data_IF_029410790643
#
_entry.id   IF_029410790643
#
_cell.length_a   1.000
_cell.length_b   1.000
_cell.length_c   1.000
_cell.angle_alpha   90.00
_cell.angle_beta   90.00
_cell.angle_gamma   90.00
#
_symmetry.space_group_name_H-M   'P 1'
#
loop_
_entity.id
_entity.type
_entity.pdbx_description
1 polymer ?
#
# COMPACT_ATOMS: atom_id res chain seq x y z
N UNK A 1 17.30 -6.40 -28.78
CA UNK A 1 16.17 -6.53 -28.41
C UNK A 1 16.48 -5.64 -27.26
N UNK A 2 15.61 -3.93 -27.40
CA UNK A 2 15.21 -3.08 -25.85
C UNK A 2 14.87 -3.77 -25.15
N UNK A 3 15.37 -3.40 -23.79
CA UNK A 3 15.00 -4.09 -22.66
C UNK A 3 13.75 -2.74 -22.41
N UNK A 4 12.89 -4.01 -22.28
CA UNK A 4 11.51 -3.29 -21.39
C UNK A 4 11.43 -2.97 -19.88
N UNK A 5 11.54 -2.03 -19.81
CA UNK A 5 12.10 -1.74 -18.58
C UNK A 5 10.93 -1.63 -17.48
N UNK A 6 10.19 -1.56 -16.28
CA UNK A 6 8.95 -1.72 -15.76
C UNK A 6 8.68 -0.34 -15.66
N UNK A 7 7.46 0.16 -15.47
CA UNK A 7 6.97 1.73 -15.57
C UNK A 7 7.27 2.49 -14.34
N UNK A 8 7.83 1.92 -13.35
CA UNK A 8 8.08 1.83 -11.87
C UNK A 8 9.80 2.37 -12.29
N UNK A 9 10.27 1.34 -12.94
CA UNK A 9 11.82 1.45 -13.01
C UNK A 9 12.07 2.57 -13.73
N UNK A 10 11.42 3.10 -14.78
CA UNK A 10 11.43 4.18 -15.83
C UNK A 10 11.24 5.73 -14.95
N UNK A 11 10.18 5.48 -13.87
CA UNK A 11 9.78 6.52 -13.09
C UNK A 11 10.97 6.76 -11.76
N UNK A 12 11.50 5.59 -11.45
CA UNK A 12 12.33 5.66 -10.68
C UNK A 12 13.65 5.87 -10.76
N UNK A 13 14.46 6.00 -12.24
CA UNK A 13 15.24 6.27 -12.87
C UNK A 13 15.50 7.87 -13.52
N UNK A 14 14.71 8.71 -13.19
CA UNK A 14 14.65 9.61 -14.13
C UNK A 14 14.71 10.80 -12.67
N UNK A 15 15.99 11.74 -13.01
CA UNK A 15 16.49 12.63 -12.28
C UNK A 15 16.16 13.92 -12.24
N UNK A 16 14.85 13.80 -12.70
CA UNK A 16 13.63 14.82 -13.25
C UNK A 16 12.96 14.85 -11.48
N UNK A 17 12.95 15.72 -10.70
CA UNK A 17 12.30 15.99 -9.45
C UNK A 17 10.72 16.52 -9.73
N UNK A 18 10.57 16.97 -11.32
CA UNK A 18 8.86 17.68 -11.67
C UNK A 18 8.25 15.51 -12.04
N UNK A 19 8.96 15.25 -11.96
CA UNK A 19 8.08 14.00 -12.60
C UNK A 19 7.69 12.71 -11.84
N UNK A 20 8.06 12.65 -10.56
CA UNK A 20 7.52 12.00 -9.66
C UNK A 20 8.51 10.99 -8.69
N UNK A 21 8.39 10.59 -7.63
CA UNK A 21 9.42 10.30 -6.63
C UNK A 21 10.31 11.33 -6.21
N UNK A 22 10.13 12.40 -5.60
CA UNK A 22 11.14 13.34 -5.22
C UNK A 22 11.28 12.78 -3.79
N UNK A 23 12.40 11.64 -3.42
CA UNK A 23 12.78 10.82 -2.18
C UNK A 23 13.59 9.65 -1.82
N UNK A 24 13.71 9.36 -3.09
CA UNK A 24 14.12 7.84 -2.30
C UNK A 24 15.54 8.08 -3.55
N UNK A 25 16.84 7.89 -2.73
CA UNK A 25 18.15 7.48 -3.59
C UNK A 25 18.08 6.39 -3.63
N UNK A 26 18.20 5.19 -5.17
CA UNK A 26 18.80 4.58 -5.55
C UNK A 26 19.72 4.19 -4.85
N UNK A 27 19.30 3.33 -3.59
CA UNK A 27 20.24 2.40 -2.86
C UNK A 27 21.03 1.49 -3.39
N UNK A 28 22.27 1.54 -3.93
CA UNK A 28 23.08 0.53 -4.58
C UNK A 28 23.44 -0.60 -3.70
N UNK A 29 23.59 -0.08 -1.96
CA UNK A 29 23.23 -1.05 -1.08
C UNK A 29 22.57 -2.07 -0.93
N UNK A 30 22.50 -3.02 -0.45
CA UNK A 30 21.45 -3.42 0.08
C UNK A 30 21.08 -3.56 1.22
N UNK A 31 21.61 -3.04 2.06
CA UNK A 31 21.71 -2.70 3.72
C UNK A 31 20.37 -1.47 3.32
N UNK A 32 19.25 -2.24 3.43
CA UNK A 32 17.90 -1.56 3.68
C UNK A 32 18.11 -0.52 5.33
N UNK A 33 18.23 0.70 5.12
CA UNK A 33 17.84 1.61 6.12
C UNK A 33 16.51 1.74 6.58
N UNK A 34 16.42 1.73 8.11
CA UNK A 34 14.98 1.77 8.40
C UNK A 34 13.79 2.51 7.88
N UNK A 35 12.86 2.04 7.89
CA UNK A 35 11.75 2.52 7.33
C UNK A 35 11.96 2.98 5.32
N UNK A 36 12.66 2.23 4.70
CA UNK A 36 13.09 2.68 3.65
C UNK A 36 12.80 1.69 2.56
N UNK A 37 11.93 2.08 1.47
CA UNK A 37 12.28 0.88 0.61
C UNK A 37 13.04 1.23 -0.19
N UNK A 38 13.09 0.10 -0.82
CA UNK A 38 14.47 -0.32 -2.08
C UNK A 38 13.86 -1.08 -3.43
N UNK A 39 14.34 -0.62 -4.80
CA UNK A 39 14.38 -1.08 -5.67
C UNK A 39 15.11 -1.60 -6.40
N UNK A 40 14.87 -3.00 -6.36
CA UNK A 40 15.69 -4.00 -7.53
C UNK A 40 14.99 -3.50 -9.16
N UNK A 41 15.55 -2.81 -10.16
CA UNK A 41 15.24 -2.50 -11.33
C UNK A 41 15.27 -4.10 -12.11
N UNK A 42 14.72 -4.07 -13.37
CA UNK A 42 14.78 -5.09 -14.23
C UNK A 42 16.15 -6.01 -14.19
N UNK A 43 16.20 -7.34 -13.60
CA UNK A 43 17.32 -7.90 -14.03
C UNK A 43 16.58 -9.37 -14.70
N UNK A 44 17.05 -9.43 -16.14
CA UNK A 44 17.10 -11.11 -16.23
C UNK A 44 17.58 -12.13 -15.69
N UNK A 45 16.99 -13.09 -15.48
CA UNK A 45 16.44 -14.12 -14.13
C UNK A 45 16.12 -15.67 -15.09
N UNK A 46 16.85 -16.66 -14.48
CA UNK A 46 16.68 -18.00 -14.71
C UNK A 46 15.81 -18.66 -13.74
N UNK A 47 15.13 -19.90 -14.02
CA UNK A 47 13.95 -20.64 -13.39
C UNK A 47 15.39 -20.71 -11.66
N UNK A 48 16.49 -20.99 -12.35
CA UNK A 48 17.69 -21.55 -11.12
C UNK A 48 18.08 -20.52 -10.35
N UNK A 49 17.92 -18.66 -10.41
CA UNK A 49 18.09 -18.07 -10.05
C UNK A 49 16.47 -17.52 -8.81
N UNK A 50 15.57 -17.95 -8.95
CA UNK A 50 14.41 -17.96 -8.78
C UNK A 50 14.72 -18.61 -7.58
N UNK A 51 15.03 -20.28 -7.35
CA UNK A 51 14.95 -21.02 -6.80
C UNK A 51 16.08 -21.01 -5.64
N UNK A 52 17.04 -20.50 -6.09
CA UNK A 52 18.21 -20.31 -5.36
C UNK A 52 18.07 -19.29 -4.10
N UNK A 53 17.16 -18.28 -4.83
CA UNK A 53 16.82 -16.91 -4.22
C UNK A 53 15.68 -17.59 -3.05
N UNK A 54 14.62 -17.92 -3.15
CA UNK A 54 13.69 -18.76 -1.89
C UNK A 54 14.22 -19.48 -1.51
N UNK A 55 15.66 -20.50 -1.87
CA UNK A 55 16.23 -20.83 -0.80
C UNK A 55 17.26 -19.92 0.37
N UNK A 56 17.18 -19.15 -0.21
CA UNK A 56 18.58 -18.02 0.62
C UNK A 56 17.69 -16.96 1.10
N UNK A 57 15.89 -17.17 0.85
CA UNK A 57 15.66 -16.05 1.88
C UNK A 57 15.36 -16.91 3.64
N UNK A 58 14.90 -15.99 4.19
CA UNK A 58 14.93 -16.49 6.21
C UNK A 58 14.20 -17.43 5.95
N UNK A 59 14.10 -18.82 7.28
CA UNK A 59 13.09 -19.77 7.34
C UNK A 59 12.24 -20.04 7.50
N UNK A 60 11.81 -18.96 7.67
CA UNK A 60 10.47 -19.13 8.22
C UNK A 60 9.69 -17.84 7.33
N UNK A 61 10.33 -16.85 6.37
CA UNK A 61 9.64 -16.62 5.49
C UNK A 61 8.61 -17.26 4.93
N UNK A 62 7.36 -16.12 4.09
CA UNK A 62 5.84 -16.83 3.70
C UNK A 62 5.93 -15.91 2.32
N UNK A 63 5.47 -16.63 1.58
CA UNK A 63 5.66 -16.24 0.09
C UNK A 63 3.35 -16.35 -0.44
N UNK A 64 3.15 -14.99 -0.71
CA UNK A 64 1.73 -15.01 -1.01
C UNK A 64 1.67 -14.39 -2.53
N UNK A 65 1.12 -15.57 -3.16
CA UNK A 65 1.56 -15.56 -4.68
C UNK A 65 -0.09 -15.35 -4.80
N UNK A 66 0.06 -14.41 -6.07
CA UNK A 66 -1.51 -13.57 -6.74
C UNK A 66 -1.76 -14.93 -7.97
N UNK A 67 -2.88 -14.28 -8.14
CA UNK A 67 -3.39 -15.17 -9.37
C UNK A 67 -2.84 -15.06 -10.64
N UNK A 68 -1.46 -13.99 -10.92
CA UNK A 68 -0.96 -13.69 -12.04
C UNK A 68 0.22 -14.80 -12.05
N UNK A 69 0.60 -15.24 -10.82
CA UNK A 69 1.74 -16.05 -10.50
C UNK A 69 1.64 -17.30 -11.20
N UNK A 70 -0.33 -18.07 -11.24
CA UNK A 70 -0.40 -19.50 -11.74
C UNK A 70 -0.53 -18.85 -13.24
N UNK A 71 0.79 -19.04 -13.34
CA UNK A 71 1.06 -19.46 -15.17
C UNK A 71 2.01 -20.49 -15.85
N UNK A 72 1.38 -20.98 -16.92
CA UNK A 72 1.95 -21.81 -17.53
C UNK A 72 3.61 -21.48 -18.39
N UNK A 73 4.06 -20.22 -18.16
CA UNK A 73 5.28 -19.84 -17.97
C UNK A 73 6.10 -20.13 -17.27
N UNK A 74 5.89 -19.95 -15.79
CA UNK A 74 6.85 -20.02 -15.08
C UNK A 74 7.40 -21.87 -14.72
N UNK A 75 8.43 -21.58 -14.47
CA UNK A 75 8.90 -22.88 -14.38
C UNK A 75 8.71 -23.53 -13.28
N UNK A 76 8.17 -24.80 -13.18
CA UNK A 76 7.60 -25.52 -12.03
C UNK A 76 8.31 -26.25 -10.78
N UNK A 77 9.78 -26.04 -10.91
CA UNK A 77 10.68 -26.08 -10.08
C UNK A 77 10.38 -24.89 -9.20
N UNK A 78 10.34 -23.89 -9.48
CA UNK A 78 9.90 -22.46 -8.78
C UNK A 78 8.81 -22.76 -7.61
N UNK A 79 7.91 -23.09 -8.25
CA UNK A 79 6.50 -24.38 -7.63
C UNK A 79 7.15 -25.15 -6.32
N UNK A 80 7.77 -26.15 -7.09
CA UNK A 80 8.45 -27.43 -6.33
C UNK A 80 9.10 -26.87 -4.92
N UNK A 81 10.03 -25.78 -5.68
CA UNK A 81 10.74 -25.24 -3.82
C UNK A 81 9.81 -24.06 -3.57
N UNK A 82 8.76 -23.80 -3.42
CA UNK A 82 8.39 -23.00 -2.47
C UNK A 82 7.32 -24.11 -1.75
N UNK A 83 7.04 -25.24 -2.40
CA UNK A 83 6.33 -25.96 -1.80
C UNK A 83 6.89 -27.21 -0.68
N UNK A 84 8.20 -26.90 -0.50
CA UNK A 84 9.65 -27.88 0.27
C UNK A 84 8.93 -28.21 1.40
N UNK A 85 8.11 -27.15 2.08
CA UNK A 85 8.18 -27.03 3.60
C UNK A 85 6.80 -26.49 3.75
N UNK A 86 5.93 -27.30 4.95
CA UNK A 86 4.43 -26.69 5.33
C UNK A 86 4.54 -25.04 5.92
N UNK A 87 3.42 -24.06 4.92
CA UNK A 87 2.89 -23.13 5.79
C UNK A 87 4.00 -21.92 5.01
N UNK A 88 4.85 -22.35 4.31
CA UNK A 88 5.92 -21.26 3.56
C UNK A 88 4.81 -20.59 2.46
N UNK A 89 4.00 -20.90 2.06
CA UNK A 89 3.04 -20.26 0.79
C UNK A 89 1.57 -20.00 1.24
N UNK A 90 1.20 -19.18 1.39
CA UNK A 90 -0.25 -18.69 2.27
C UNK A 90 -1.04 -18.47 0.77
N UNK A 91 -2.56 -18.71 0.73
CA UNK A 91 -3.25 -18.72 -0.36
C UNK A 91 -4.52 -18.13 0.09
N UNK A 92 -4.82 -16.60 -0.31
CA UNK A 92 -6.20 -16.02 -0.20
C UNK A 92 -6.64 -16.83 -0.62
N UNK A 93 -7.79 -16.51 -0.39
CA UNK A 93 -9.35 -17.55 -1.14
C UNK A 93 -9.91 -16.72 -1.96
N UNK A 94 -10.06 -15.46 -2.17
CA UNK A 94 -9.92 -15.10 -3.16
C UNK A 94 -8.95 -14.87 -4.72
N UNK A 95 -7.97 -15.51 -4.44
CA UNK A 95 -6.59 -15.82 -5.25
C UNK A 95 -7.28 -17.08 -5.51
N UNK A 96 -7.30 -18.17 -5.12
CA UNK A 96 -8.27 -19.49 -5.11
C UNK A 96 -9.47 -19.48 -5.81
N UNK A 97 -9.90 -18.69 -5.53
CA UNK A 97 -11.51 -18.40 -6.23
C UNK A 97 -11.05 -18.39 -7.82
N UNK A 98 -10.14 -16.96 -8.16
CA UNK A 98 -9.84 -16.70 -9.50
C UNK A 98 -8.77 -17.61 -10.35
N UNK A 99 -8.29 -18.27 -9.62
CA UNK A 99 -7.04 -19.61 -10.03
C UNK A 99 -8.28 -20.42 -10.23
N UNK A 100 -9.47 -20.93 -9.65
CA UNK A 100 -9.94 -22.14 -10.04
C UNK A 100 -9.96 -22.97 -11.29
N UNK A 101 -10.26 -22.14 -12.27
CA UNK A 101 -10.13 -22.32 -13.78
C UNK A 101 -9.08 -23.03 -13.97
N UNK A 102 -7.89 -22.50 -14.22
CA UNK A 102 -6.62 -23.15 -14.17
C UNK A 102 -6.41 -24.08 -13.49
N UNK A 103 -6.26 -24.06 -11.92
CA UNK A 103 -5.68 -25.26 -10.68
C UNK A 103 -6.67 -26.62 -11.45
N UNK A 104 -8.07 -26.29 -12.39
CA UNK A 104 -9.16 -27.16 -12.97
C UNK A 104 -8.42 -28.07 -14.23
N UNK A 105 -7.68 -27.06 -14.94
CA UNK A 105 -7.11 -27.81 -16.02
C UNK A 105 -6.06 -28.00 -16.23
N UNK A 106 -5.28 -28.07 -14.58
CA UNK A 106 -3.57 -28.30 -14.85
C UNK A 106 -3.34 -28.97 -13.19
N UNK A 107 -4.83 -30.04 -13.36
CA UNK A 107 -4.05 -31.01 -11.89
C UNK A 107 -2.60 -31.56 -11.66
N UNK A 108 -2.53 -31.80 -12.86
CA UNK A 108 -1.14 -32.25 -12.31
C UNK A 108 0.06 -31.77 -12.47
N UNK A 109 -0.31 -29.93 -12.23
CA UNK A 109 1.04 -29.34 -11.93
C UNK A 109 1.07 -29.14 -10.68
N UNK A 110 2.45 -28.86 -10.11
CA UNK A 110 2.45 -28.80 -8.45
C UNK A 110 2.02 -28.06 -7.30
N UNK A 111 1.35 -26.93 -8.16
CA UNK A 111 0.42 -25.75 -7.37
C UNK A 111 -1.09 -26.47 -6.78
N UNK A 112 -1.71 -27.18 -8.23
CA UNK A 112 -2.98 -27.49 -8.13
C UNK A 112 -2.90 -28.48 -7.13
N UNK A 113 -1.85 -29.73 -7.52
CA UNK A 113 -1.94 -30.78 -6.47
C UNK A 113 -1.60 -30.60 -5.24
N UNK A 114 -1.14 -29.35 -5.09
CA UNK A 114 -1.09 -29.24 -3.52
C UNK A 114 -2.19 -28.03 -2.76
N UNK A 115 -3.02 -27.52 -3.82
CA UNK A 115 -4.42 -26.84 -3.34
C UNK A 115 -5.41 -27.83 -3.02
N UNK A 116 -5.37 -29.44 -3.89
CA UNK A 116 -5.93 -30.29 -3.64
C UNK A 116 -5.98 -30.89 -2.73
N UNK A 117 -4.45 -31.41 -2.40
CA UNK A 117 -4.16 -32.06 -1.24
C UNK A 117 -4.87 -32.10 0.39
N UNK A 118 -5.13 -33.12 0.64
CA UNK A 118 -6.25 -33.20 2.46
C UNK A 118 -5.04 -32.96 3.19
N UNK A 119 -3.48 -32.52 3.16
CA UNK A 119 -2.49 -32.03 3.99
C UNK A 119 -1.73 -30.98 3.05
N UNK A 120 -2.95 -30.31 2.55
CA UNK A 120 -2.53 -28.77 1.90
C UNK A 120 -0.92 -28.25 2.37
N UNK A 121 0.06 -28.21 1.71
CA UNK A 121 1.07 -27.61 2.19
C UNK A 121 1.25 -25.80 2.22
N UNK A 122 -0.06 -25.54 1.75
CA UNK A 122 -0.53 -23.51 1.69
C UNK A 122 -0.89 -23.56 3.06
N UNK A 123 -0.64 -22.38 3.86
CA UNK A 123 -1.41 -21.60 4.92
C UNK A 123 -2.50 -21.25 4.04
N UNK A 124 -3.70 -21.22 4.72
CA UNK A 124 -5.11 -20.60 4.39
C UNK A 124 -5.26 -19.93 5.36
N UNK A 125 -5.47 -18.42 4.58
CA UNK A 125 -5.89 -17.52 5.84
C UNK A 125 -7.44 -17.39 6.36
N UNK A 126 -7.86 -18.05 7.66
CA UNK A 126 -9.34 -17.88 8.30
C UNK A 126 -9.03 -16.77 8.84
N UNK A 127 -9.93 -15.63 8.38
CA UNK A 127 -10.12 -14.12 8.53
C UNK A 127 -11.07 -14.73 9.85
N UNK A 128 -12.36 -15.65 10.32
CA UNK A 128 -13.21 -16.19 10.74
C UNK A 128 -12.38 -16.19 12.47
N UNK A 129 -10.82 -16.24 12.32
CA UNK A 129 -10.12 -16.14 13.71
C UNK A 129 -9.46 -15.16 14.23
N UNK A 130 -9.67 -13.77 13.27
CA UNK A 130 -8.69 -12.44 13.82
C UNK A 130 -10.14 -12.04 14.13
N UNK A 131 -9.29 -11.12 15.45
CA UNK A 131 -10.12 -10.62 16.20
C UNK A 131 -11.16 -9.12 15.17
N UNK A 132 -11.87 -8.78 15.79
CA UNK A 132 -12.77 -7.83 15.10
C UNK A 132 -11.54 -6.12 14.66
N UNK A 133 -11.10 -5.89 15.50
CA UNK A 133 -10.31 -4.65 15.22
C UNK A 133 -9.32 -4.67 13.87
N UNK A 134 -8.72 -6.10 14.00
CA UNK A 134 -7.65 -6.54 13.06
C UNK A 134 -8.45 -6.84 11.77
N UNK A 135 -9.79 -6.88 11.85
CA UNK A 135 -10.29 -7.46 10.79
C UNK A 135 -10.36 -5.86 9.72
N UNK A 136 -11.43 -5.16 10.91
CA UNK A 136 -11.24 -3.40 10.41
C UNK A 136 -10.17 -2.81 10.17
N UNK A 137 -9.17 -2.49 10.75
CA UNK A 137 -7.59 -2.66 10.12
C UNK A 137 -7.43 -3.24 8.71
N UNK A 138 -7.58 -4.13 8.50
CA UNK A 138 -7.11 -5.19 7.41
C UNK A 138 -8.10 -4.25 6.39
N UNK A 139 -9.43 -4.52 6.49
CA UNK A 139 -10.69 -3.56 5.65
C UNK A 139 -10.24 -2.02 5.28
N UNK A 140 -9.56 -1.27 6.42
CA UNK A 140 -9.39 -0.41 5.79
C UNK A 140 -8.44 -0.04 5.21
N UNK A 141 -7.11 -0.96 4.79
CA UNK A 141 -5.91 -0.70 3.95
C UNK A 141 -6.15 -1.12 2.63
N UNK A 142 -7.15 -2.16 2.54
CA UNK A 142 -7.91 -3.10 1.76
C UNK A 142 -8.54 -1.97 0.58
N UNK A 143 -9.44 -1.01 1.27
CA UNK A 143 -10.68 -0.17 0.77
C UNK A 143 -10.07 1.15 0.07
N UNK A 144 -9.00 1.31 1.43
CA UNK A 144 -8.21 2.40 0.92
C UNK A 144 -7.25 2.27 -0.89
N UNK A 145 -6.47 1.31 -0.79
CA UNK A 145 -5.78 1.18 -1.90
C UNK A 145 -7.25 0.69 -3.01
N UNK A 146 -7.97 0.08 -2.77
CA UNK A 146 -9.36 -0.17 -3.81
C UNK A 146 -9.68 1.30 -4.48
N UNK A 147 -10.01 2.29 -3.36
CA UNK A 147 -10.15 3.23 -3.92
C UNK A 147 -9.68 3.80 -4.85
N UNK A 148 -8.64 3.48 -5.69
CA UNK A 148 -8.21 3.69 -7.00
C UNK A 148 -8.70 3.26 -8.22
N UNK A 149 -9.04 2.49 -8.09
CA UNK A 149 -9.94 1.44 -8.90
C UNK A 149 -11.44 2.40 -9.12
N UNK A 150 -11.87 2.57 -7.75
CA UNK A 150 -13.47 3.79 -8.11
C UNK A 150 -12.74 5.34 -8.69
N UNK A 151 -11.63 5.41 -8.98
CA UNK A 151 -11.52 6.96 -9.61
C UNK A 151 -12.49 7.50 -10.33
N UNK A 152 -12.54 6.61 -11.70
CA UNK A 152 -12.92 7.04 -12.80
C UNK A 152 -14.44 7.14 -12.44
N UNK A 153 -15.11 6.24 -11.59
CA UNK A 153 -16.65 6.34 -11.70
C UNK A 153 -16.94 7.24 -10.31
N UNK A 154 -16.14 8.20 -9.80
CA UNK A 154 -16.37 9.18 -8.56
C UNK A 154 -16.30 10.62 -9.66
N UNK A 155 -15.45 10.27 -10.38
CA UNK A 155 -15.17 11.57 -11.50
C UNK A 155 -16.55 12.05 -12.42
N UNK A 156 -16.86 10.60 -12.99
CA UNK A 156 -18.01 10.23 -13.76
C UNK A 156 -19.18 10.93 -13.00
N UNK A 157 -19.25 10.31 -11.76
CA UNK A 157 -20.76 10.76 -11.13
C UNK A 157 -20.57 12.22 -10.27
N UNK A 158 -19.66 12.57 -10.18
CA UNK A 158 -19.85 13.93 -9.93
C UNK A 158 -19.94 15.00 -11.04
N UNK A 159 -19.57 14.21 -11.84
CA UNK A 159 -19.38 15.29 -13.18
C UNK A 159 -21.65 15.39 -13.62
N UNK A 160 -21.83 13.98 -13.36
CA UNK A 160 -23.51 13.86 -13.52
C UNK A 160 -24.50 14.50 -12.50
N UNK A 161 -23.55 14.22 -11.32
CA UNK A 161 -24.84 15.48 -10.06
C UNK A 161 -24.55 16.94 -10.94
N UNK A 162 -22.98 17.20 -10.87
CA UNK A 162 -22.68 18.91 -11.48
C UNK A 162 -23.93 19.44 -13.04
N UNK A 163 -23.89 17.96 -13.96
CA UNK A 163 -24.90 18.27 -15.29
C UNK A 163 -26.27 18.45 -14.33
N UNK A 164 -27.08 17.24 -13.69
CA UNK A 164 -28.03 16.62 -13.80
C UNK A 164 -28.27 15.77 -14.66
N UNK A 165 -27.55 14.81 -15.23
CA UNK A 165 -27.62 14.12 -16.42
C UNK A 165 -26.58 13.11 -15.99
N UNK A 166 -26.94 11.88 -17.14
CA UNK A 166 -25.83 10.75 -17.24
C UNK A 166 -24.97 11.57 -18.49
N UNK A 167 -23.34 10.98 -18.58
CA UNK A 167 -22.43 11.59 -19.36
C UNK A 167 -22.51 10.87 -20.19
N UNK A 168 -22.12 11.49 -21.49
CA UNK A 168 -21.80 10.86 -22.92
C UNK A 168 -20.75 10.12 -23.27
N UNK A 169 -20.47 9.58 -23.95
CA UNK A 169 -19.04 9.07 -24.01
C UNK A 169 -18.04 9.89 -24.19
N UNK A 170 -18.23 10.77 -25.11
CA UNK A 170 -17.31 11.71 -25.04
C UNK A 170 -16.83 12.58 -23.55
N UNK A 171 -17.98 12.63 -22.77
CA UNK A 171 -17.46 13.56 -21.60
C UNK A 171 -17.32 12.10 -20.71
N UNK A 172 -17.29 10.81 -20.92
CA UNK A 172 -16.65 10.08 -20.37
C UNK A 172 -14.92 10.02 -20.63
N UNK A 173 -14.32 10.27 -21.97
CA UNK A 173 -13.63 9.85 -22.26
C UNK A 173 -12.81 11.19 -22.13
N UNK A 174 -13.29 12.45 -21.92
CA UNK A 174 -12.80 13.82 -20.99
C UNK A 174 -12.82 13.25 -19.54
N UNK A 175 -13.44 12.97 -19.10
CA UNK A 175 -13.17 12.72 -17.40
C UNK A 175 -11.84 11.76 -17.33
N UNK A 176 -11.90 10.64 -18.03
CA UNK A 176 -10.92 9.96 -18.32
C UNK A 176 -9.27 11.16 -18.82
N UNK A 177 -9.65 11.71 -19.49
CA UNK A 177 -8.36 12.40 -19.12
C UNK A 177 -8.00 13.78 -18.66
N UNK A 178 -9.00 14.13 -17.72
CA UNK A 178 -8.76 15.32 -16.95
C UNK A 178 -8.02 14.86 -15.36
N UNK A 179 -8.72 13.07 -15.06
CA UNK A 179 -7.94 12.19 -14.49
C UNK A 179 -6.61 12.35 -14.42
N UNK A 180 -6.05 11.80 -15.86
CA UNK A 180 -4.76 11.30 -16.31
C UNK A 180 -3.61 12.82 -15.68
N UNK A 181 -4.56 13.80 -15.70
CA UNK A 181 -3.88 15.69 -16.10
C UNK A 181 -3.96 15.61 -14.22
N UNK A 182 -4.66 15.07 -13.53
CA UNK A 182 -5.03 15.66 -12.68
C UNK A 182 -4.17 14.56 -11.33
N UNK A 183 -3.92 13.19 -11.53
CA UNK A 183 -4.18 12.07 -10.47
C UNK A 183 -2.82 11.76 -10.57
N UNK A 184 -2.31 11.84 -12.00
CA UNK A 184 -0.94 11.35 -13.60
C UNK A 184 -1.38 9.61 -13.75
N UNK A 185 -0.44 9.39 -14.36
CA UNK A 185 -0.50 8.11 -14.92
C UNK A 185 -0.49 7.00 -14.48
N UNK A 186 -0.07 6.79 -13.38
CA UNK A 186 -0.22 5.36 -12.44
C UNK A 186 -1.63 5.36 -11.96
N UNK A 187 -2.01 6.18 -11.53
CA UNK A 187 -3.61 6.33 -10.86
C UNK A 187 -4.84 5.16 -11.98
N UNK A 188 -4.42 6.33 -13.20
CA UNK A 188 -5.15 5.92 -14.67
C UNK A 188 -5.13 4.50 -15.25
N UNK A 189 -3.92 4.13 -14.89
CA UNK A 189 -3.39 2.47 -15.01
C UNK A 189 -4.73 1.42 -14.31
N UNK A 190 -4.80 1.61 -13.33
CA UNK A 190 -5.51 0.47 -12.15
C UNK A 190 -7.26 0.77 -12.39
N UNK A 191 -7.35 2.12 -12.91
CA UNK A 191 -8.93 2.46 -13.26
C UNK A 191 -9.19 1.66 -14.55
N UNK A 192 -8.39 1.26 -15.32
CA UNK A 192 -8.98 0.51 -16.66
C UNK A 192 -8.98 -0.88 -16.17
N UNK A 193 -8.29 -1.49 -15.11
CA UNK A 193 -8.90 -2.79 -14.91
C UNK A 193 -10.37 -2.91 -14.20
N UNK A 194 -10.90 -2.27 -13.45
CA UNK A 194 -11.64 -2.12 -12.57
C UNK A 194 -12.98 -1.71 -13.53
N UNK A 195 -12.96 -1.44 -15.08
CA UNK A 195 -13.79 -1.44 -16.15
C UNK A 195 -14.72 -2.97 -16.24
N UNK A 196 -14.55 -3.97 -15.91
CA UNK A 196 -14.93 -5.07 -16.42
C UNK A 196 -15.47 -5.55 -15.05
N UNK A 197 -15.16 -5.47 -13.68
CA UNK A 197 -15.44 -6.49 -12.59
C UNK A 197 -16.33 -5.23 -11.79
N UNK A 198 -17.30 -6.36 -11.42
CA UNK A 198 -18.74 -6.15 -10.88
C UNK A 198 -17.59 -5.45 -9.05
N UNK A 199 -17.84 -4.26 -8.37
CA UNK A 199 -17.36 -3.86 -7.05
C UNK A 199 -17.97 -5.12 -6.11
N UNK A 200 -19.21 -5.55 -6.10
CA UNK A 200 -19.56 -6.28 -5.53
C UNK A 200 -18.99 -7.91 -5.36
N UNK A 201 -18.18 -8.31 -6.01
CA UNK A 201 -17.87 -9.57 -5.61
C UNK A 201 -16.18 -9.38 -5.29
N UNK A 202 -16.33 -10.43 -4.38
CA UNK A 202 -14.69 -10.17 -3.70
C UNK A 202 -13.48 -10.49 -4.16
N UNK A 203 -13.91 -10.72 -4.99
CA UNK A 203 -12.43 -11.04 -6.16
C UNK A 203 -12.26 -9.51 -7.15
N UNK A 204 -12.92 -8.61 -6.30
CA UNK A 204 -13.02 -7.26 -6.94
C UNK A 204 -11.24 -6.52 -6.37
N UNK A 205 -11.52 -6.97 -5.02
CA UNK A 205 -10.24 -6.35 -4.26
C UNK A 205 -8.85 -7.47 -3.80
N UNK A 206 -8.52 -8.50 -5.07
CA UNK A 206 -7.62 -9.54 -4.42
C UNK A 206 -6.25 -9.16 -4.46
N UNK A 207 -6.08 -8.16 -5.48
CA UNK A 207 -4.67 -7.28 -5.61
C UNK A 207 -4.50 -6.92 -4.54
N UNK A 208 -5.29 -5.73 -4.04
CA UNK A 208 -5.35 -4.93 -2.55
C UNK A 208 -5.15 -6.22 -1.56
N UNK A 209 -5.46 -7.23 -1.71
CA UNK A 209 -6.16 -7.84 -0.43
C UNK A 209 -4.64 -8.69 -0.27
N UNK A 210 -3.79 -9.09 -1.56
CA UNK A 210 -2.45 -9.78 -1.46
C UNK A 210 -1.88 -8.83 -0.86
N UNK A 211 -1.38 -7.39 -1.11
CA UNK A 211 -0.87 -6.54 -0.64
C UNK A 211 -1.11 -6.37 0.61
N UNK A 212 -2.28 -6.02 1.24
CA UNK A 212 -2.44 -5.70 2.71
C UNK A 212 -2.05 -7.00 3.88
N UNK A 213 -2.64 -8.04 3.21
CA UNK A 213 -1.75 -9.51 3.75
C UNK A 213 -0.52 -9.49 4.22
N UNK A 214 0.13 -9.43 3.11
CA UNK A 214 1.93 -9.50 3.01
C UNK A 214 2.29 -8.71 4.50
N UNK A 215 2.13 -7.34 4.10
CA UNK A 215 2.40 -6.20 5.48
C UNK A 215 1.55 -6.64 6.53
N UNK A 216 0.65 -7.51 7.01
CA UNK A 216 0.24 -7.66 8.01
C UNK A 216 0.50 -8.70 8.56
N UNK A 217 0.69 -9.31 7.47
CA UNK A 217 1.88 -10.63 8.26
C UNK A 217 3.35 -10.28 8.66
N UNK A 218 4.10 -9.45 8.05
CA UNK A 218 5.20 -9.07 8.29
C UNK A 218 5.37 -8.37 9.58
N UNK A 219 4.58 -7.56 9.47
CA UNK A 219 4.24 -6.56 10.89
C UNK A 219 3.62 -7.23 12.22
N UNK A 220 2.77 -8.09 11.89
CA UNK A 220 2.10 -9.14 13.53
C UNK A 220 3.17 -10.12 13.47
N UNK A 221 3.11 -11.02 12.39
CA UNK A 221 3.90 -12.34 13.15
C UNK A 221 5.70 -11.83 13.13
N UNK A 222 6.65 -10.77 12.38
CA UNK A 222 7.54 -10.52 12.22
C UNK A 222 8.14 -11.35 11.06
N UNK A 223 7.30 -12.33 10.74
CA UNK A 223 7.80 -12.83 9.54
C UNK A 223 7.63 -12.18 8.37
N UNK A 224 9.17 -12.57 7.55
CA UNK A 224 9.25 -11.43 6.11
C UNK A 224 8.40 -12.32 5.28
N UNK A 225 7.53 -11.38 4.25
CA UNK A 225 6.56 -11.76 3.24
C UNK A 225 6.48 -11.06 2.20
N UNK A 226 6.43 -12.19 1.26
CA UNK A 226 6.61 -11.72 -0.51
C UNK A 226 5.71 -12.13 -1.03
N UNK A 227 5.50 -11.21 -1.88
CA UNK A 227 4.32 -11.22 -3.08
C UNK A 227 5.26 -11.39 -3.88
N UNK A 228 4.12 -12.73 -4.30
CA UNK A 228 4.92 -13.11 -5.94
C UNK A 228 3.76 -12.84 -6.87
N UNK A 229 4.02 -12.31 -7.63
CA UNK A 229 3.26 -12.17 -9.22
C UNK A 229 3.78 -11.69 -10.42
N UNK A 230 3.28 -11.66 -11.26
CA UNK A 230 3.36 -11.17 -13.02
C UNK A 230 3.12 -9.95 -13.09
N UNK A 231 1.86 -9.27 -12.46
CA UNK A 231 1.17 -8.19 -12.69
C UNK A 231 2.02 -7.33 -11.83
N UNK A 232 1.97 -5.90 -12.65
CA UNK A 232 2.91 -4.75 -12.37
C UNK A 232 1.86 -4.10 -11.14
N UNK A 233 0.67 -4.19 -11.75
CA UNK A 233 -0.25 -3.22 -11.24
C UNK A 233 0.06 -3.95 -9.44
N UNK A 234 0.04 -5.13 -8.96
CA UNK A 234 0.70 -5.69 -7.50
C UNK A 234 1.80 -4.67 -6.96
N UNK A 235 2.83 -4.71 -7.69
CA UNK A 235 4.34 -3.62 -7.55
C UNK A 235 3.51 -2.33 -7.12
N UNK A 236 2.66 -1.36 -7.67
CA UNK A 236 2.11 -0.27 -7.78
C UNK A 236 0.79 0.09 -6.33
N UNK A 237 0.57 -1.23 -5.64
CA UNK A 237 -0.17 -0.97 -5.31
C UNK A 237 1.07 -1.46 -3.70
N UNK A 238 1.47 -2.12 -3.72
CA UNK A 238 2.94 -2.45 -2.86
C UNK A 238 3.70 -1.53 -2.47
N UNK A 239 3.74 -0.40 -3.48
CA UNK A 239 4.51 0.45 -3.09
C UNK A 239 3.57 1.45 -2.35
N UNK A 240 2.35 1.67 -2.57
CA UNK A 240 1.48 2.41 -2.15
C UNK A 240 0.69 2.45 -1.04
N UNK A 241 0.53 1.11 -0.68
CA UNK A 241 0.44 0.83 0.60
C UNK A 241 1.49 0.59 1.59
N UNK A 242 3.10 1.01 1.40
CA UNK A 242 4.46 1.05 1.99
C UNK A 242 4.12 2.40 2.20
N UNK A 243 4.09 3.01 1.59
CA UNK A 243 4.02 4.54 1.74
C UNK A 243 2.70 5.02 2.75
N UNK A 244 2.03 4.71 2.46
CA UNK A 244 0.84 5.05 3.34
C UNK A 244 0.98 4.75 4.73
N UNK A 245 2.03 3.36 4.95
CA UNK A 245 1.96 3.07 5.90
C UNK A 245 2.94 3.26 6.84
N UNK A 246 4.14 4.54 6.65
CA UNK A 246 4.76 4.76 6.83
C UNK A 246 4.46 6.18 7.07
N UNK A 247 3.78 6.91 6.38
CA UNK A 247 3.09 8.24 6.96
C UNK A 247 2.06 8.13 7.94
N UNK A 248 1.62 7.24 7.99
CA UNK A 248 0.63 6.87 8.97
C UNK A 248 1.12 6.70 10.56
N UNK A 249 2.29 5.57 10.28
CA UNK A 249 3.20 5.45 11.64
C UNK A 249 3.62 6.43 11.83
N UNK A 250 4.59 7.41 11.24
CA UNK A 250 4.98 8.48 11.57
C UNK A 250 3.54 9.41 12.10
N UNK A 251 2.41 9.52 11.84
CA UNK A 251 1.29 10.15 12.18
C UNK A 251 0.71 10.04 13.72
N UNK A 252 0.81 8.41 13.79
CA UNK A 252 0.83 7.70 15.22
C UNK A 252 1.63 7.84 16.28
N UNK A 253 2.96 8.04 16.44
CA UNK A 253 4.33 8.44 16.95
C UNK A 253 4.36 9.72 17.38
N UNK A 254 3.74 10.77 15.94
CA UNK A 254 3.52 12.05 16.67
C UNK A 254 2.66 12.99 17.33
N UNK A 255 2.08 11.82 17.15
CA UNK A 255 0.55 11.91 17.65
C UNK A 255 0.79 11.58 19.50
N UNK A 256 1.40 10.23 19.52
CA UNK A 256 1.85 10.29 21.04
C UNK A 256 2.83 10.52 21.52
N UNK A 257 3.45 11.60 20.73
CA UNK A 257 4.67 12.52 21.19
C UNK A 257 4.15 14.19 21.85
N UNK A 258 2.94 14.47 21.13
CA UNK A 258 1.73 15.74 21.11
C UNK A 258 1.16 15.47 22.21
N UNK A 259 0.38 14.30 22.82
CA UNK A 259 -0.11 14.38 23.72
C UNK A 259 0.83 13.99 24.83
N UNK A 260 2.01 13.90 24.92
CA UNK A 260 3.04 13.58 26.17
C UNK A 260 3.46 15.05 26.25
N UNK A 261 3.58 16.05 25.27
CA UNK A 261 4.60 17.79 25.60
C UNK A 261 3.61 18.64 24.24
N UNK A 262 3.06 19.31 25.07
CA UNK A 262 2.58 20.75 24.75
C UNK A 262 3.51 21.50 23.73
N UNK A 263 3.08 21.28 22.24
CA UNK A 263 3.80 21.92 21.57
C UNK A 263 3.17 23.43 20.99
N UNK A 264 3.57 24.56 20.51
CA UNK A 264 3.04 25.75 20.10
C UNK A 264 2.29 25.08 18.75
N UNK A 265 0.92 25.51 18.71
CA UNK A 265 -0.11 25.51 17.92
C UNK A 265 -0.51 26.62 17.36
N UNK A 266 -1.00 26.58 16.29
CA UNK A 266 -1.79 27.56 15.25
C UNK A 266 -3.10 27.22 14.77
N UNK A 267 -4.02 27.73 14.68
CA UNK A 267 -5.38 27.43 14.24
C UNK A 267 -5.21 27.11 13.11
N UNK A 268 -6.03 25.72 12.12
CA UNK A 268 -5.94 25.69 11.29
C UNK A 268 -6.68 26.57 10.35
N UNK A 269 -6.52 27.01 9.28
CA UNK A 269 -7.54 27.95 8.12
C UNK A 269 -8.74 27.58 8.28
N UNK A 270 -9.95 28.09 8.11
CA UNK A 270 -11.09 27.69 7.56
C UNK A 270 -11.12 27.95 5.98
N UNK A 271 -12.24 27.36 5.15
CA UNK A 271 -12.44 27.57 3.46
C UNK A 271 -11.67 25.99 3.09
N UNK A 272 -11.76 26.19 1.90
CA UNK A 272 -11.21 25.40 0.57
C UNK A 272 -9.54 25.72 0.70
N UNK A 273 -8.61 24.39 0.77
CA UNK A 273 -9.01 23.22 0.75
C UNK A 273 -9.34 22.69 2.35
N UNK A 274 -9.26 23.33 2.90
CA UNK A 274 -9.44 22.49 4.53
C UNK A 274 -10.89 21.80 4.83
N UNK A 275 -11.54 22.73 4.39
CA UNK A 275 -12.91 21.83 4.88
C UNK A 275 -13.44 20.71 3.75
N UNK A 276 -13.00 20.55 2.92
CA UNK A 276 -12.97 19.21 2.03
C UNK A 276 -12.26 18.28 2.79
N UNK A 277 -11.23 18.54 3.57
CA UNK A 277 -10.33 16.98 3.77
C UNK A 277 -10.86 16.79 5.39
N UNK A 278 -11.01 18.40 5.95
CA UNK A 278 -11.68 18.15 7.59
C UNK A 278 -12.81 18.36 7.78
N UNK A 279 -13.63 18.08 8.98
CA UNK A 279 -14.70 18.92 9.61
C UNK A 279 -14.18 20.45 9.76
N UNK A 280 -14.98 21.30 9.29
CA UNK A 280 -14.60 22.82 10.21
C UNK A 280 -14.56 22.78 12.00
N UNK A 281 -13.94 23.35 12.32
CA UNK A 281 -14.29 23.48 13.98
C UNK A 281 -12.98 24.29 14.74
N UNK A 282 -13.14 24.93 16.05
CA UNK A 282 -12.23 25.76 16.54
C UNK A 282 -10.89 25.24 17.14
N UNK A 283 -11.30 23.61 17.00
CA UNK A 283 -10.16 22.67 17.74
C UNK A 283 -9.04 22.18 16.95
N UNK A 284 -9.23 22.60 15.63
CA UNK A 284 -8.32 22.39 14.45
C UNK A 284 -7.07 22.91 15.09
N UNK A 285 -5.90 22.48 15.04
CA UNK A 285 -4.89 22.73 15.26
C UNK A 285 -3.84 22.27 13.68
N UNK A 286 -2.49 23.28 13.19
CA UNK A 286 -1.70 23.47 12.69
C UNK A 286 -0.32 23.14 13.61
N UNK A 287 0.88 22.32 13.64
CA UNK A 287 2.06 22.44 14.49
C UNK A 287 2.78 22.08 13.35
N UNK A 288 4.31 23.39 13.21
CA UNK A 288 5.29 23.38 12.82
C UNK A 288 5.77 21.76 13.25
N UNK A 289 6.42 21.25 12.00
CA UNK A 289 7.33 20.32 12.43
C UNK A 289 8.80 20.00 11.39
N UNK A 290 9.74 19.71 11.56
CA UNK A 290 10.90 19.75 11.19
C UNK A 290 10.68 18.31 10.39
N UNK A 291 11.78 17.90 9.06
CA UNK A 291 11.85 16.64 8.88
C UNK A 291 12.39 15.90 10.05
N UNK A 292 13.43 16.34 10.56
CA UNK A 292 13.93 15.78 11.71
C UNK A 292 12.99 15.42 12.87
N UNK A 293 12.22 15.78 12.94
CA UNK A 293 11.12 15.42 14.15
C UNK A 293 10.37 14.74 13.88
N UNK A 294 10.25 14.18 12.46
CA UNK A 294 9.81 12.70 12.04
C UNK A 294 10.27 11.34 12.20
N UNK A 295 11.64 11.64 12.14
CA UNK A 295 13.04 10.59 12.94
C UNK A 295 12.55 10.90 14.20
N UNK A 296 12.76 11.99 14.54
CA UNK A 296 13.07 12.09 16.26
C UNK A 296 11.92 11.06 16.97
N UNK A 297 10.43 11.26 16.63
CA UNK A 297 9.55 10.76 17.10
C UNK A 297 9.42 8.98 16.88
N UNK A 298 10.64 8.56 15.86
CA UNK A 298 11.08 6.82 15.71
C UNK A 298 11.38 6.33 17.68
N UNK A 299 10.72 5.15 17.43
CA UNK A 299 11.22 4.27 18.54
C UNK A 299 12.69 3.97 18.71
N UNK A 300 13.37 4.16 19.73
CA UNK A 300 15.37 3.99 19.65
C UNK A 300 15.18 3.07 19.59
N UNK A 301 14.64 1.78 20.63
CA UNK A 301 14.80 0.10 19.97
C UNK A 301 13.09 -0.03 18.93
N UNK A 302 13.63 -0.67 18.15
CA UNK A 302 12.45 -0.99 17.30
C UNK A 302 12.72 -2.88 16.65
N UNK A 303 11.84 -3.38 16.09
CA UNK A 303 11.98 -4.73 15.45
C UNK A 303 11.61 -4.95 14.44
N UNK A 304 12.88 -5.14 13.41
CA UNK A 304 12.33 -4.88 11.87
C UNK A 304 11.51 -6.15 11.47
N UNK A 305 11.00 -5.65 10.58
CA UNK A 305 10.68 -6.53 9.75
C UNK A 305 10.67 -6.87 8.30
N UNK A 306 10.12 -7.43 7.39
CA UNK A 306 10.74 -6.86 5.90
C UNK A 306 9.06 -7.72 5.17
N UNK A 307 8.64 -6.65 4.10
CA UNK A 307 8.17 -6.94 3.19
C UNK A 307 8.29 -6.47 1.93
N UNK A 308 8.06 -7.55 1.00
CA UNK A 308 8.88 -7.60 -0.29
C UNK A 308 7.46 -8.16 -1.21
N UNK A 309 8.13 -8.08 -2.85
CA UNK A 309 7.29 -8.26 -4.00
C UNK A 309 8.19 -8.32 -5.02
N UNK A 310 7.78 -9.69 -5.85
CA UNK A 310 8.83 -9.79 -6.39
C UNK A 310 7.68 -10.43 -8.28
N UNK A 311 8.19 -9.12 -9.07
CA UNK A 311 7.64 -9.02 -9.70
C UNK A 311 8.60 -10.18 -10.98
N UNK A 312 8.04 -11.15 -11.11
CA UNK A 312 8.43 -12.18 -11.93
C UNK A 312 7.75 -12.78 -13.66
N UNK A 313 8.73 -11.71 -14.64
CA UNK A 313 8.19 -11.47 -15.83
C UNK A 313 9.01 -12.47 -16.80
N UNK A 314 9.71 -11.83 -17.61
CA UNK A 314 10.96 -11.68 -18.15
C UNK A 314 11.77 -11.44 -17.85
N UNK A 315 12.12 -10.67 -16.98
CA UNK A 315 13.02 -10.07 -16.10
C UNK A 315 12.37 -9.82 -14.52
N UNK A 316 13.28 -10.17 -13.31
CA UNK A 316 12.68 -10.03 -12.18
C UNK A 316 12.97 -8.32 -12.03
N UNK A 317 12.06 -7.85 -11.21
CA UNK A 317 11.87 -6.96 -10.15
C UNK A 317 11.57 -7.07 -8.82
N UNK A 318 12.82 -6.55 -7.75
CA UNK A 318 11.95 -6.55 -6.37
C UNK A 318 11.98 -5.74 -5.90
N UNK A 319 10.80 -4.93 -5.26
CA UNK A 319 10.73 -4.10 -4.28
C UNK A 319 10.62 -4.46 -2.85
N UNK A 320 11.55 -4.03 -1.79
CA UNK A 320 11.46 -4.66 -0.18
C UNK A 320 10.93 -3.19 0.38
N UNK A 321 10.57 -3.16 1.46
CA UNK A 321 10.99 -2.87 2.27
C UNK A 321 10.85 -3.11 3.52
N UNK A 322 11.86 -1.95 4.23
CA UNK A 322 12.24 -2.99 5.79
C UNK A 322 11.16 -1.88 6.76
N UNK A 323 10.37 -2.16 7.43
CA UNK A 323 9.23 -1.95 8.09
C UNK A 323 9.69 -1.90 9.64
N UNK A 324 8.53 -1.58 10.93
CA UNK A 324 9.37 -1.78 12.40
C UNK A 324 8.00 -2.54 12.63
N UNK A 325 7.92 -3.68 13.67
CA UNK A 325 6.75 -4.63 13.90
C UNK A 325 5.88 -3.64 15.11
N UNK A 326 6.39 -2.57 15.95
CA UNK A 326 6.10 -1.42 15.97
C UNK A 326 4.77 -0.96 15.97
N UNK A 327 4.79 -0.89 14.03
CA UNK A 327 3.79 -0.24 13.13
C UNK A 327 2.13 -1.17 13.46
N UNK A 328 2.74 -2.40 14.16
CA UNK A 328 1.02 -2.82 14.96
C UNK A 328 0.27 -1.81 15.99
N UNK A 329 0.71 -1.36 16.31
CA UNK A 329 0.19 -0.25 17.38
C UNK A 329 -0.63 1.09 16.39
N UNK A 330 -0.11 1.02 15.21
CA UNK A 330 -0.84 1.70 14.56
C UNK A 330 -2.24 1.09 13.49
N UNK A 331 -1.87 -0.27 13.38
CA UNK A 331 -2.94 -1.10 12.76
C UNK A 331 -4.23 -1.44 13.73
N UNK A 332 -3.63 -1.80 15.51
CA UNK A 332 -4.39 -1.43 16.65
C UNK A 332 -5.48 -0.10 16.52
N UNK A 333 -4.86 0.71 16.30
CA UNK A 333 -5.57 2.40 16.55
C UNK A 333 -6.16 2.54 15.13
N UNK A 334 -6.38 2.15 14.03
CA UNK A 334 -6.94 1.74 12.83
C UNK A 334 -8.11 1.13 13.42
N UNK A 335 -7.55 -0.13 13.82
CA UNK A 335 -8.66 -0.94 14.05
C UNK A 335 -9.45 -0.81 15.12
N UNK A 336 -10.02 -0.17 16.12
CA UNK A 336 -10.20 0.10 17.31
C UNK A 336 -11.10 1.83 16.93
N UNK A 337 -10.83 2.48 16.11
CA UNK A 337 -11.11 3.78 15.71
C UNK A 337 -11.90 3.62 14.35
N UNK A 338 -12.02 2.71 14.05
CA UNK A 338 -12.18 2.28 12.07
C UNK A 338 -11.46 3.12 11.15
N UNK A 339 -10.04 3.77 11.79
CA UNK A 339 -9.81 4.77 10.27
C UNK A 339 -8.61 5.86 10.75
N UNK A 340 -8.41 6.07 12.21
CA UNK A 340 -7.96 7.23 12.66
C UNK A 340 -6.22 6.38 12.84
N UNK A 341 -5.21 7.22 12.65
CA UNK A 341 -3.61 6.66 13.31
C UNK A 341 -3.73 7.04 14.72
N UNK A 342 -4.57 7.49 15.41
CA UNK A 342 -4.58 6.82 17.16
C UNK A 342 -5.88 6.98 17.51
N UNK A 343 -6.30 6.75 18.97
CA UNK A 343 -7.51 7.07 19.89
C UNK A 343 -6.95 7.76 20.71
N UNK A 344 -5.98 8.65 20.88
CA UNK A 344 -5.67 9.13 21.98
C UNK A 344 -6.10 11.15 21.72
N UNK A 345 -6.87 11.05 20.11
CA UNK A 345 -6.67 12.37 19.82
C UNK A 345 -8.08 12.51 19.56
N UNK A 346 -8.88 11.55 19.74
CA UNK A 346 -10.36 11.36 19.16
C UNK A 346 -11.19 13.08 19.67
N UNK A 347 -12.14 13.00 18.89
CA UNK A 347 -12.20 12.48 17.38
C UNK A 347 -11.22 12.70 16.31
N UNK A 348 -10.47 13.74 16.76
CA UNK A 348 -9.36 14.42 15.83
C UNK A 348 -8.26 13.21 15.46
N UNK A 349 -7.68 13.66 14.45
CA UNK A 349 -6.53 12.28 13.86
C UNK A 349 -5.24 13.51 13.92
N UNK A 350 -4.16 13.03 13.71
CA UNK A 350 -2.55 13.12 13.23
C UNK A 350 -2.15 13.18 11.83
N UNK A 351 -1.88 13.85 10.99
CA UNK A 351 -1.59 13.87 9.44
C UNK A 351 0.13 14.60 9.70
N UNK A 352 0.81 14.04 9.35
CA UNK A 352 2.05 14.45 8.83
C UNK A 352 2.54 15.22 7.89
N UNK A 353 1.94 14.68 6.90
CA UNK A 353 1.53 15.14 5.25
C UNK A 353 0.10 15.43 5.50
N UNK A 354 0.82 17.09 4.56
CA UNK A 354 -0.63 17.69 4.37
C UNK A 354 -0.84 17.43 2.89
N UNK A 355 0.29 17.23 1.62
CA UNK A 355 -0.11 16.31 0.62
C UNK A 355 -1.03 15.58 0.37
N UNK A 356 -2.02 15.36 -0.74
CA UNK A 356 -1.64 16.62 -1.79
C UNK A 356 -3.06 17.69 -1.94
N UNK A 357 -2.87 18.00 -0.66
CA UNK A 357 -4.20 19.12 -0.68
C UNK A 357 -3.96 20.36 -1.18
N UNK A 358 -4.33 21.84 -1.87
CA UNK A 358 -3.21 22.40 -2.42
C UNK A 358 -3.68 24.01 -1.68
N UNK A 359 -2.34 23.28 -0.81
CA UNK A 359 -2.36 24.75 0.42
C UNK A 359 -1.11 25.54 0.41
N UNK A 360 -0.96 27.06 0.82
CA UNK A 360 0.63 27.46 0.83
C UNK A 360 1.53 26.75 1.15
N UNK A 361 2.78 26.87 0.09
CA UNK A 361 3.99 26.34 0.51
C UNK A 361 4.54 26.15 1.71
N UNK A 362 4.26 27.87 2.49
CA UNK A 362 3.93 27.56 4.03
C UNK A 362 3.35 27.16 4.99
N UNK A 363 2.36 26.04 4.78
CA UNK A 363 1.71 25.20 5.49
C UNK A 363 2.33 23.92 5.35
N UNK A 364 3.39 23.58 4.56
CA UNK A 364 3.85 22.25 4.04
C UNK A 364 4.69 21.45 5.05
N UNK A 365 5.45 22.30 5.69
CA UNK A 365 6.35 21.89 7.04
C UNK A 365 5.13 21.31 8.58
N UNK A 366 3.81 21.39 7.96
CA UNK A 366 3.23 21.54 9.40
C UNK A 366 2.49 19.91 9.27
N UNK A 367 1.96 19.75 10.34
CA UNK A 367 1.13 18.24 10.47
C UNK A 367 0.02 18.88 10.86
N UNK A 368 -1.22 18.62 10.91
CA UNK A 368 -2.49 18.81 11.44
C UNK A 368 -3.47 17.70 12.52
N UNK A 369 -3.61 18.35 13.75
CA UNK A 369 -4.39 17.80 14.30
C UNK A 369 -6.19 18.27 14.18
N UNK A 370 -6.62 17.03 13.40
CA UNK A 370 -7.92 17.60 13.05
C UNK A 370 -9.13 16.97 12.64
N UNK A 371 -10.37 17.47 12.70
CA UNK A 371 -10.82 15.70 12.66
C UNK A 371 -11.54 15.69 11.13
N UNK A 372 -11.58 14.80 10.77
CA UNK A 372 -11.09 13.94 9.47
C UNK A 372 -13.00 14.22 8.68
N UNK A 373 -12.84 14.11 7.61
CA UNK A 373 -14.27 14.44 6.91
C UNK A 373 -13.97 13.10 6.61
N UNK A 374 -15.06 12.19 6.59
CA UNK A 374 -15.02 10.83 6.22
C UNK A 374 -15.87 9.99 5.56
N UNK A 375 -15.65 9.30 4.16
CA UNK A 375 -16.41 8.52 3.66
C UNK A 375 -16.84 7.24 4.66
N UNK A 376 -18.00 7.11 4.51
CA UNK A 376 -18.33 5.57 4.91
C UNK A 376 -18.26 4.43 3.82
N UNK A 377 -17.85 3.56 3.77
CA UNK A 377 -17.43 2.52 2.82
C UNK A 377 -18.66 1.59 3.09
N UNK A 378 -19.73 1.68 1.67
CA UNK A 378 -21.02 0.48 1.72
C UNK A 378 -20.45 -0.95 2.17
N UNK A 379 -21.29 -1.49 3.06
CA UNK A 379 -20.93 -2.73 3.53
C UNK A 379 -19.98 -3.14 4.72
N UNK A 380 -19.19 -1.96 5.00
CA UNK A 380 -18.16 -2.35 6.34
C UNK A 380 -18.20 -1.17 7.01
N UNK A 381 -18.00 -1.90 8.65
CA UNK A 381 -17.80 -0.40 9.35
C UNK A 381 -16.55 0.75 9.28
N UNK A 382 -15.78 0.48 8.26
CA UNK A 382 -15.01 1.57 7.82
C UNK A 382 -15.14 2.56 7.45
N UNK A 383 -14.82 3.78 8.16
CA UNK A 383 -14.67 4.84 7.22
C UNK A 383 -13.31 5.71 7.07
N UNK A 384 -13.04 5.92 5.78
CA UNK A 384 -11.94 6.15 5.26
C UNK A 384 -12.05 7.97 5.38
N UNK A 385 -10.74 8.45 6.25
CA UNK A 385 -10.55 10.28 5.99
C UNK A 385 -9.87 10.60 4.21
N UNK A 386 -11.01 11.37 4.47
CA UNK A 386 -10.66 12.21 2.97
C UNK A 386 -9.36 12.49 2.25
N UNK A 387 -8.45 13.60 3.55
CA UNK A 387 -7.01 13.32 2.81
C UNK A 387 -6.22 11.75 2.80
N UNK A 388 -6.49 10.84 3.61
CA UNK A 388 -6.03 9.70 3.36
C UNK A 388 -6.28 8.99 1.66
N UNK A 389 -7.68 9.30 1.50
CA UNK A 389 -8.25 9.13 0.02
C UNK A 389 -7.67 10.05 -0.49
N UNK A 390 -7.26 10.88 -0.58
CA UNK A 390 -6.23 11.76 -1.60
C UNK A 390 -4.99 11.05 -1.83
N UNK A 391 -4.93 10.70 -0.75
CA UNK A 391 -2.96 10.35 -0.91
C UNK A 391 -3.06 8.73 -1.29
N UNK A 392 -3.67 7.83 -0.91
CA UNK A 392 -3.87 6.55 -2.09
C UNK A 392 -4.30 7.09 -3.66
N UNK A 393 -4.82 8.01 -3.44
CA UNK A 393 -5.44 8.42 -5.10
C UNK A 393 -4.10 8.91 -6.05
N UNK A 394 -3.55 9.94 -5.31
CA UNK A 394 -2.21 10.99 -6.13
C UNK A 394 -1.04 10.58 -6.19
N UNK A 395 -0.48 10.99 -6.94
CA UNK A 395 1.33 10.63 -6.96
C UNK A 395 2.43 11.50 -6.42
N UNK A 396 1.54 11.94 -5.26
CA UNK A 396 2.46 13.49 -4.79
C UNK A 396 3.83 12.56 -3.39
N UNK A 397 3.86 11.13 -3.46
CA UNK A 397 4.40 10.84 -2.65
C UNK A 397 6.02 11.48 -2.76
N UNK A 398 6.87 12.54 -1.44
CA UNK A 398 7.56 12.89 -1.41
C UNK A 398 7.98 13.05 0.23
N UNK A 399 9.73 12.37 0.52
CA UNK A 399 10.04 12.56 1.49
C UNK A 399 11.52 12.88 1.36
N UNK A 400 11.39 14.21 1.66
CA UNK A 400 13.01 15.06 1.47
C UNK A 400 14.06 14.00 2.45
N UNK A 401 14.70 13.65 1.49
CA UNK A 401 15.95 12.73 1.83
C UNK A 401 16.06 12.37 3.49
N UNK A 402 15.83 11.46 3.61
CA UNK A 402 16.54 10.77 5.23
C UNK A 402 17.74 11.12 5.34
N UNK A 403 18.31 11.67 6.05
CA UNK A 403 20.00 11.70 6.43
C UNK A 403 20.31 10.74 6.83
N UNK A 404 21.20 10.06 6.62
CA UNK A 404 21.41 8.84 7.21
C UNK A 404 21.84 9.49 8.67
N UNK A 405 21.55 8.78 9.75
CA UNK A 405 21.71 8.76 11.05
C UNK A 405 23.11 7.66 10.79
N UNK A 406 24.71 8.10 10.88
CA UNK A 406 25.82 7.12 11.37
C UNK A 406 25.36 6.60 12.75
N UNK A 407 25.25 5.43 12.42
CA UNK A 407 24.79 4.61 13.48
C UNK A 407 25.88 4.60 14.50
N UNK A 408 25.76 4.86 15.21
CA UNK A 408 27.62 4.69 16.61
C UNK A 408 27.63 3.22 16.84
N UNK A 409 28.65 2.64 15.93
CA UNK A 409 29.66 1.92 16.13
C UNK A 409 29.43 1.24 17.91
#
# INVERSE_FOLDING_TARGET
MAEKRTRLSDQFTHEDPARGFDGYAFQRRWDLDRLTPALRPDRAYTARDVVERIRGTYADAVFVPDSSFFDDRLDVEIWRTLLEGPGRVVLLPHVEEEVGGWLTSHASHPAAEAVAAAESPFERIDFGTWGEDEIRAFTYYVQLLAFRKSLYKLMAYRRESELGRELTEREILQAKRESLEHFGHRAVVLTRKATGGDPSTLTFYTDESVTTLAFFISIRSGRPAIILTRDQDLLEQFYKLQWLLDTQYRGHLLAEAFVAELRPTRSMPSGAPWDEAFVGGPNNRLFERSDRDLELVLPERYTSTRAECWLLRTTETVFSFDGEREMGALLDAKGRTGGLNTDRLQPRNCHIRLAPLPIEHALRGHAAIAEDRRIQMQRTNVALPMLDVNQALMTGERFKKVVRSDAAV
#
